data_IF_957865977981
#
_entry.id   IF_957865977981
#
_cell.length_a   1.000
_cell.length_b   1.000
_cell.length_c   1.000
_cell.angle_alpha   90.00
_cell.angle_beta   90.00
_cell.angle_gamma   90.00
#
_symmetry.space_group_name_H-M   'P 1'
#
loop_
_entity.id
_entity.type
_entity.pdbx_description
1 polymer ?
#
# COMPACT_ATOMS: atom_id res chain seq x y z
N UNK A 1 12.25 25.91 -13.98
CA UNK A 1 12.80 24.70 -12.88
C UNK A 1 12.51 24.48 -11.38
N UNK A 2 12.18 23.36 -10.90
CA UNK A 2 11.93 23.43 -9.87
C UNK A 2 12.85 23.00 -9.30
N UNK A 3 13.03 23.34 -8.12
CA UNK A 3 14.20 23.61 -6.84
C UNK A 3 13.98 21.99 -6.56
N UNK A 4 15.01 20.75 -6.76
CA UNK A 4 14.91 19.94 -6.16
C UNK A 4 14.89 20.08 -4.93
N UNK A 5 14.33 19.76 -4.23
CA UNK A 5 14.19 19.68 -2.60
C UNK A 5 15.51 18.93 -2.15
N UNK A 6 16.89 19.78 -1.30
CA UNK A 6 17.55 18.58 -0.83
C UNK A 6 16.94 17.96 0.87
N UNK A 7 16.77 17.07 0.93
CA UNK A 7 16.68 16.34 2.38
C UNK A 7 17.46 15.80 3.03
N UNK A 8 18.14 16.42 4.34
CA UNK A 8 19.09 15.89 5.02
C UNK A 8 19.07 14.03 5.64
N UNK A 9 20.11 13.70 5.99
CA UNK A 9 19.99 12.29 6.61
C UNK A 9 18.59 11.99 7.54
N UNK A 10 18.10 13.13 8.60
CA UNK A 10 17.27 12.87 9.65
C UNK A 10 15.89 13.12 8.65
N UNK A 11 16.08 14.17 8.18
CA UNK A 11 14.56 13.96 7.37
C UNK A 11 14.17 12.74 6.09
N UNK A 12 15.18 12.31 5.70
CA UNK A 12 14.65 10.99 5.26
C UNK A 12 15.11 10.05 6.15
N UNK A 13 15.29 9.68 7.30
CA UNK A 13 14.92 8.52 8.36
C UNK A 13 13.34 8.99 8.77
N UNK A 14 12.87 10.50 8.65
CA UNK A 14 11.88 10.96 9.50
C UNK A 14 10.92 10.42 7.78
N UNK A 15 10.87 10.77 7.05
CA UNK A 15 10.56 10.49 5.54
C UNK A 15 9.69 8.97 5.78
N UNK A 16 11.00 7.71 5.93
CA UNK A 16 11.15 6.63 6.06
C UNK A 16 10.20 5.88 7.19
N UNK A 17 10.15 6.97 7.98
CA UNK A 17 9.44 6.43 9.29
C UNK A 17 7.95 6.57 9.12
N UNK A 18 7.46 7.94 8.66
CA UNK A 18 6.73 8.69 8.40
C UNK A 18 5.57 7.44 7.31
N UNK A 19 6.21 6.86 6.34
CA UNK A 19 5.94 5.83 5.31
C UNK A 19 5.41 4.31 5.75
N UNK A 20 6.66 3.96 6.93
CA UNK A 20 5.92 2.67 7.29
C UNK A 20 4.79 3.39 8.07
N UNK A 21 4.50 3.81 9.04
CA UNK A 21 3.49 4.28 9.67
C UNK A 21 2.14 4.12 8.68
N UNK A 22 2.56 5.26 7.61
CA UNK A 22 1.48 5.00 6.62
C UNK A 22 0.83 3.94 6.21
N UNK A 23 1.80 2.75 6.01
CA UNK A 23 1.19 1.25 5.22
C UNK A 23 0.81 0.36 6.84
N UNK A 24 1.43 0.62 7.60
CA UNK A 24 1.34 0.06 9.19
C UNK A 24 -0.31 0.77 9.80
N UNK A 25 -0.63 1.74 9.85
CA UNK A 25 -1.76 2.26 10.11
C UNK A 25 -3.04 2.35 9.48
N UNK A 26 -3.82 1.48 10.23
CA UNK A 26 -5.21 1.60 9.13
C UNK A 26 -5.50 3.18 8.23
N UNK A 27 -6.37 3.20 7.32
CA UNK A 27 -6.98 3.95 7.05
C UNK A 27 -5.53 5.44 6.93
N UNK A 28 -4.75 5.02 6.92
CA UNK A 28 -3.50 5.90 6.93
C UNK A 28 -2.94 6.66 5.55
N UNK A 29 -2.67 5.12 5.09
CA UNK A 29 -2.44 5.74 3.25
C UNK A 29 -3.85 6.01 2.51
N UNK A 30 -3.23 6.87 1.60
CA UNK A 30 -4.08 7.65 0.88
C UNK A 30 -3.76 7.20 -0.97
N UNK A 31 -4.46 6.69 -1.87
CA UNK A 31 -4.29 6.20 -3.62
C UNK A 31 -4.78 7.38 -4.11
N UNK A 32 -3.94 7.76 -5.08
CA UNK A 32 -4.08 8.77 -5.93
C UNK A 32 -5.05 8.52 -7.04
N UNK A 33 -4.91 7.46 -7.22
CA UNK A 33 -5.77 6.74 -8.23
C UNK A 33 -7.30 5.88 -7.94
N UNK A 34 -8.67 6.17 -8.29
CA UNK A 34 -10.09 5.79 -7.97
C UNK A 34 -9.60 4.39 -7.98
N UNK A 35 -10.30 3.43 -7.02
CA UNK A 35 -9.98 1.79 -7.42
C UNK A 35 -10.91 1.36 -8.59
N UNK A 36 -10.57 1.10 -9.69
CA UNK A 36 -10.54 0.11 -10.86
C UNK A 36 -11.74 -0.70 -10.78
N UNK A 37 -12.25 -0.95 -8.95
CA UNK A 37 -13.47 -1.69 -9.51
C UNK A 37 -14.68 -0.86 -9.07
N UNK A 38 -14.68 0.46 -9.41
CA UNK A 38 -15.46 1.33 -9.28
C UNK A 38 -16.46 1.53 -10.91
N UNK A 39 -16.37 0.79 -11.35
CA UNK A 39 -17.15 0.75 -13.13
C UNK A 39 -17.32 -0.81 -12.82
N UNK A 40 -17.14 -1.70 -12.16
CA UNK A 40 -17.96 -3.14 -11.77
C UNK A 40 -19.14 -3.01 -11.17
N UNK A 41 -20.02 -3.77 -11.78
CA UNK A 41 -21.25 -3.83 -11.23
C UNK A 41 -20.85 -5.06 -9.52
N UNK A 42 -21.62 -4.86 -8.70
CA UNK A 42 -20.88 -5.31 -7.17
C UNK A 42 -22.47 -6.93 -7.45
N UNK A 43 -21.56 -7.68 -7.13
CA UNK A 43 -21.87 -9.60 -6.83
C UNK A 43 -22.58 -9.74 -5.78
N UNK A 44 -23.47 -10.15 -6.15
CA UNK A 44 -24.13 -10.61 -4.54
C UNK A 44 -23.92 -11.62 -4.05
N UNK A 45 -22.85 -11.84 -3.13
CA UNK A 45 -22.56 -13.44 -2.46
C UNK A 45 -23.10 -14.06 -1.47
N UNK A 46 -22.86 -15.22 -1.15
CA UNK A 46 -23.61 -15.50 0.38
C UNK A 46 -22.64 -15.35 1.02
N UNK A 47 -23.42 -15.36 2.49
CA UNK A 47 -22.33 -14.58 3.59
C UNK A 47 -21.28 -16.23 3.90
N UNK A 48 -21.21 -16.77 3.35
CA UNK A 48 -20.06 -18.22 3.60
C UNK A 48 -18.95 -17.56 2.88
N UNK A 49 -19.30 -17.12 1.46
CA UNK A 49 -18.14 -16.58 0.31
C UNK A 49 -17.84 -15.62 0.52
N UNK A 50 -18.64 -14.41 1.42
CA UNK A 50 -18.30 -13.21 1.46
C UNK A 50 -17.21 -13.49 2.96
N UNK A 51 -17.44 -13.76 3.74
CA UNK A 51 -16.28 -14.45 4.70
C UNK A 51 -15.45 -14.84 4.64
N UNK A 52 -15.37 -16.09 3.49
CA UNK A 52 -14.35 -16.78 2.73
C UNK A 52 -13.33 -15.62 2.00
N UNK A 53 -13.69 -14.61 1.07
CA UNK A 53 -13.29 -13.52 0.13
C UNK A 53 -12.70 -12.70 1.24
N UNK A 54 -13.18 -11.71 2.06
CA UNK A 54 -12.47 -11.14 3.01
C UNK A 54 -11.61 -11.72 3.62
N UNK A 55 -11.32 -13.38 3.85
CA UNK A 55 -10.06 -14.02 4.24
C UNK A 55 -8.70 -13.71 3.27
N UNK A 56 -9.10 -14.11 2.10
CA UNK A 56 -8.36 -14.11 0.58
C UNK A 56 -7.91 -12.28 0.63
N UNK A 57 -8.60 -11.41 0.55
CA UNK A 57 -8.61 -10.25 0.73
C UNK A 57 -7.65 -9.24 1.84
N UNK A 58 -7.72 -10.54 3.15
CA UNK A 58 -6.73 -9.88 3.97
C UNK A 58 -5.34 -10.79 3.72
N UNK A 59 -5.07 -12.02 2.80
CA UNK A 59 -3.93 -11.98 2.41
C UNK A 59 -3.35 -10.97 2.13
N UNK A 60 -4.09 -10.81 0.93
CA UNK A 60 -3.64 -9.79 -0.41
C UNK A 60 -3.40 -8.52 0.37
N UNK A 61 -3.90 -8.01 1.17
CA UNK A 61 -3.26 -6.88 2.16
C UNK A 61 -2.36 -6.85 2.44
N UNK A 62 -2.18 -8.20 3.43
CA UNK A 62 -0.54 -8.46 3.96
C UNK A 62 0.44 -8.94 3.00
N UNK A 63 -0.33 -8.78 1.70
CA UNK A 63 1.20 -8.95 1.03
C UNK A 63 1.39 -7.64 0.21
N UNK A 64 0.47 -6.55 0.16
CA UNK A 64 0.91 -5.33 -0.09
C UNK A 64 1.91 -4.71 1.23
N UNK A 65 1.18 -4.93 2.05
CA UNK A 65 2.35 -4.51 3.18
C UNK A 65 3.57 -5.01 3.37
N UNK A 66 3.97 -6.28 2.68
CA UNK A 66 5.55 -6.98 2.83
C UNK A 66 6.07 -6.45 1.31
N UNK A 67 5.30 -5.91 0.22
CA UNK A 67 5.53 -5.42 -0.69
C UNK A 67 6.32 -4.32 -0.74
N UNK A 68 5.69 -2.83 0.12
CA UNK A 68 6.05 -1.99 0.34
C UNK A 68 7.18 -2.28 1.14
N UNK A 69 7.80 -3.04 2.47
CA UNK A 69 8.62 -3.10 2.86
C UNK A 69 9.61 -3.53 2.48
N UNK A 70 9.84 -4.36 1.50
CA UNK A 70 10.46 -4.58 0.43
C UNK A 70 10.87 -3.80 -0.60
N UNK A 71 10.21 -3.13 -1.51
CA UNK A 71 10.64 -1.74 -2.20
C UNK A 71 11.19 -0.78 -1.63
N UNK A 72 11.06 -0.34 0.03
CA UNK A 72 11.21 1.15 0.04
C UNK A 72 13.06 0.31 0.92
N UNK A 73 13.00 -0.66 1.50
CA UNK A 73 14.06 -1.49 1.94
C UNK A 73 15.30 -1.70 0.53
N UNK A 74 14.57 -2.15 -0.70
CA UNK A 74 15.60 -1.90 -1.14
C UNK A 74 15.87 -0.96 -2.46
N UNK A 75 15.02 0.67 -2.12
CA UNK A 75 14.80 1.45 -2.60
C UNK A 75 16.08 2.09 -1.45
N UNK A 76 16.11 1.97 -0.19
CA UNK A 76 17.04 2.30 0.61
C UNK A 76 18.41 1.91 0.39
N UNK A 77 18.64 0.48 -0.36
CA UNK A 77 20.07 -0.03 -0.27
C UNK A 77 20.73 -0.04 -1.71
N UNK A 78 19.45 0.12 -2.49
CA UNK A 78 20.35 -0.06 -3.61
C UNK A 78 21.19 0.81 -4.25
N UNK A 79 22.75 0.08 -4.62
CA UNK A 79 23.73 0.93 -5.37
C UNK A 79 23.46 1.63 -6.52
N UNK A 80 22.15 1.36 -7.44
CA UNK A 80 21.46 1.58 -8.79
C UNK A 80 21.27 2.71 -8.80
N UNK A 81 21.35 3.97 -9.15
CA UNK A 81 19.90 5.28 -9.31
C UNK A 81 19.20 4.79 -10.17
N UNK A 82 19.37 3.68 -10.78
CA UNK A 82 17.87 3.35 -11.91
C UNK A 82 16.86 2.41 -10.77
N UNK A 83 17.40 1.50 -10.33
CA UNK A 83 16.99 0.21 -9.15
C UNK A 83 16.65 1.16 -8.05
N UNK A 84 17.19 1.50 -7.93
CA UNK A 84 16.48 3.06 -6.33
C UNK A 84 15.22 3.45 -6.79
N UNK A 85 15.24 4.43 -8.64
CA UNK A 85 13.98 5.07 -8.85
C UNK A 85 12.95 3.67 -9.15
N UNK A 86 13.30 2.75 -9.52
CA UNK A 86 12.17 1.86 -9.91
C UNK A 86 11.51 1.14 -8.83
N UNK A 87 12.62 1.23 -7.52
CA UNK A 87 11.71 0.36 -6.54
C UNK A 87 11.15 1.65 -5.73
N UNK A 88 11.45 3.07 -5.71
CA UNK A 88 10.42 3.89 -5.24
C UNK A 88 9.34 4.21 -5.96
N UNK A 89 9.18 3.77 -7.67
CA UNK A 89 8.18 3.96 -7.86
C UNK A 89 7.41 2.81 -8.21
N UNK A 90 7.32 1.68 -7.56
CA UNK A 90 7.04 0.81 -7.37
C UNK A 90 6.43 0.71 -6.02
N UNK A 91 7.15 1.04 -4.66
CA UNK A 91 6.47 1.37 -3.69
C UNK A 91 5.10 2.39 -3.82
N UNK A 92 5.51 3.99 -4.62
CA UNK A 92 4.16 4.19 -4.43
C UNK A 92 3.06 4.11 -5.58
N UNK A 93 3.35 3.04 -6.34
CA UNK A 93 2.03 1.91 -7.32
C UNK A 93 1.43 1.09 -6.02
N UNK A 94 1.97 1.00 -4.87
CA UNK A 94 1.22 -0.40 -4.45
C UNK A 94 0.77 0.32 -3.23
N UNK A 95 1.06 1.57 -2.88
CA UNK A 95 -0.08 2.52 -2.12
C UNK A 95 -1.67 2.01 -2.33
N UNK A 96 -1.70 1.98 -3.73
CA UNK A 96 -2.93 2.71 -4.37
C UNK A 96 -3.29 0.95 -4.01
N UNK A 97 -2.79 -0.20 -3.88
CA UNK A 97 -3.51 -1.47 -4.14
C UNK A 97 -3.74 -2.01 -2.80
N UNK A 98 -2.66 -1.19 -1.63
CA UNK A 98 -2.69 -1.64 -0.40
C UNK A 98 -4.44 -0.86 0.18
N UNK A 99 -4.66 0.54 -0.33
CA UNK A 99 -5.72 1.33 0.08
C UNK A 99 -6.71 0.55 -0.52
N UNK A 100 -6.37 0.07 -2.05
CA UNK A 100 -7.90 -0.19 -2.50
C UNK A 100 -8.45 -1.87 -1.88
N UNK A 101 -7.54 -2.32 -1.35
CA UNK A 101 -7.48 -3.93 -0.56
C UNK A 101 -7.88 -3.48 0.65
N UNK A 102 -7.68 -2.36 1.50
CA UNK A 102 -8.27 -2.22 2.59
C UNK A 102 -9.71 -1.94 2.39
N UNK A 103 -10.10 -0.90 1.65
CA UNK A 103 -11.83 -0.44 0.96
C UNK A 103 -12.29 -2.00 0.53
N UNK A 104 -12.13 -2.66 0.20
CA UNK A 104 -12.50 -3.87 -0.45
C UNK A 104 -12.72 -5.13 0.98
N UNK A 105 -11.63 -4.76 2.11
CA UNK A 105 -11.56 -5.86 3.07
C UNK A 105 -13.04 -5.10 4.12
N UNK A 106 -13.27 -3.80 4.32
CA UNK A 106 -14.34 -3.32 4.77
C UNK A 106 -15.95 -3.32 4.03
N UNK A 107 -16.07 -3.10 2.86
CA UNK A 107 -17.05 -3.56 2.00
C UNK A 107 -18.09 -5.15 2.19
N UNK A 108 -17.01 -5.84 2.40
CA UNK A 108 -17.12 -7.14 2.74
C UNK A 108 -17.09 -7.26 4.09
N UNK A 109 -17.52 -6.08 5.11
CA UNK A 109 -18.07 -5.96 6.31
C UNK A 109 -16.50 -7.06 7.26
N UNK A 110 -15.55 -6.71 7.01
CA UNK A 110 -14.00 -6.84 7.53
C UNK A 110 -13.58 -5.88 8.02
N UNK A 111 -12.09 -6.31 8.89
CA UNK A 111 -11.05 -4.93 9.35
C UNK A 111 -9.84 -5.51 8.94
N UNK A 112 -8.47 -4.98 8.06
CA UNK A 112 -7.10 -5.23 8.56
C UNK A 112 -6.66 -5.53 9.68
N UNK A 113 -5.78 -6.15 9.84
CA UNK A 113 -4.62 -6.59 11.48
C UNK A 113 -4.04 -6.16 11.00
N UNK A 114 -3.22 -5.83 11.84
CA UNK A 114 -1.52 -5.14 11.63
C UNK A 114 -0.91 -6.34 12.89
N UNK A 115 -1.39 -7.45 13.54
CA UNK A 115 -1.16 -8.74 14.27
C UNK A 115 -2.43 -9.44 14.12
#
# INVERSE_FOLDING_TARGET
MATERQYSPLDRLLLQADSAMRTLLPSSAHSQRPSPAVVQPEHKMSEVDTRHVAGLMRINHTGEVCAQALYQGQALTAKLPKVRKAMEHAAEEEIDHLVWCEQRIHQLGSHTRVL
#
